data_IF_119965229305
#
_entry.id   IF_119965229305
#
_cell.length_a   1.000
_cell.length_b   1.000
_cell.length_c   1.000
_cell.angle_alpha   90.00
_cell.angle_beta   90.00
_cell.angle_gamma   90.00
#
_symmetry.space_group_name_H-M   'P 1'
#
loop_
_entity.id
_entity.type
_entity.pdbx_description
1 polymer ?
#
# COMPACT_ATOMS: atom_id res chain seq x y z
N UNK A 1 -32.63 -35.41 -53.14
CA UNK A 1 -33.96 -35.97 -53.79
C UNK A 1 -34.69 -34.77 -52.64
N UNK A 2 -35.55 -34.74 -53.94
CA UNK A 2 -37.31 -33.83 -53.39
C UNK A 2 -37.83 -33.58 -51.90
N UNK A 3 -37.98 -32.43 -52.19
CA UNK A 3 -39.54 -31.48 -51.93
C UNK A 3 -39.66 -31.82 -50.73
N UNK A 4 -40.53 -30.65 -49.98
CA UNK A 4 -41.33 -29.64 -50.29
C UNK A 4 -41.40 -28.47 -49.22
N UNK A 5 -42.01 -27.47 -49.78
CA UNK A 5 -43.11 -26.71 -49.96
C UNK A 5 -44.13 -26.70 -48.72
N UNK A 6 -44.59 -26.08 -48.27
CA UNK A 6 -45.64 -24.87 -48.54
C UNK A 6 -46.64 -24.48 -47.53
N UNK A 7 -46.80 -23.00 -47.29
CA UNK A 7 -48.20 -22.32 -46.64
C UNK A 7 -48.70 -22.24 -45.40
N UNK A 8 -48.81 -21.10 -45.08
CA UNK A 8 -50.30 -20.18 -44.27
C UNK A 8 -51.09 -20.56 -43.58
N UNK A 9 -50.84 -20.17 -42.25
CA UNK A 9 -52.58 -19.27 -42.29
C UNK A 9 -52.71 -18.51 -40.65
N UNK A 10 -53.28 -17.33 -40.62
CA UNK A 10 -54.47 -16.89 -39.84
C UNK A 10 -54.12 -16.87 -38.12
N UNK A 11 -54.83 -15.64 -37.84
CA UNK A 11 -55.19 -15.25 -37.04
C UNK A 11 -55.64 -16.52 -35.55
N UNK A 12 -56.22 -16.12 -34.38
CA UNK A 12 -57.03 -16.08 -33.91
C UNK A 12 -56.58 -15.34 -32.01
N UNK A 13 -57.17 -13.83 -31.46
CA UNK A 13 -56.44 -13.50 -30.04
C UNK A 13 -57.51 -14.28 -28.90
N UNK A 14 -57.13 -14.73 -28.20
CA UNK A 14 -57.86 -14.90 -27.10
C UNK A 14 -56.71 -14.75 -25.51
N UNK A 15 -57.14 -14.01 -24.93
CA UNK A 15 -56.83 -13.76 -23.91
C UNK A 15 -56.92 -14.90 -22.54
N UNK A 16 -55.64 -15.57 -21.82
CA UNK A 16 -56.23 -16.00 -20.64
C UNK A 16 -54.76 -16.13 -20.01
N UNK A 17 -54.90 -14.89 -18.86
CA UNK A 17 -54.02 -15.03 -17.88
C UNK A 17 -53.94 -16.30 -16.86
N UNK A 18 -52.50 -16.91 -16.74
CA UNK A 18 -52.44 -17.54 -15.62
C UNK A 18 -50.51 -17.72 -15.45
N UNK A 19 -50.54 -17.33 -14.03
CA UNK A 19 -49.14 -17.28 -13.37
C UNK A 19 -48.32 -17.56 -14.06
N UNK A 20 -46.94 -17.84 -14.05
CA UNK A 20 -45.70 -18.25 -13.89
C UNK A 20 -44.95 -17.27 -13.48
N UNK A 21 -44.32 -17.99 -11.75
CA UNK A 21 -43.78 -17.23 -10.74
C UNK A 21 -42.39 -18.16 -11.94
N UNK A 22 -41.52 -16.68 -11.94
CA UNK A 22 -39.90 -17.20 -12.44
C UNK A 22 -38.84 -16.34 -11.36
N UNK A 23 -38.71 -17.24 -10.14
CA UNK A 23 -37.90 -16.06 -9.81
C UNK A 23 -36.55 -15.61 -10.85
N UNK A 24 -36.38 -14.29 -10.65
CA UNK A 24 -35.61 -13.62 -10.71
C UNK A 24 -34.06 -12.66 -10.00
N UNK A 25 -33.69 -13.50 -9.12
CA UNK A 25 -32.73 -13.26 -8.00
C UNK A 25 -31.69 -12.05 -8.73
N UNK A 26 -31.91 -10.88 -8.92
CA UNK A 26 -31.10 -9.64 -9.58
C UNK A 26 -30.45 -9.08 -7.96
N UNK A 27 -29.74 -9.71 -7.11
CA UNK A 27 -28.86 -8.94 -6.33
C UNK A 27 -28.41 -7.46 -6.35
N UNK A 28 -29.23 -6.79 -6.76
CA UNK A 28 -28.32 -5.28 -6.95
C UNK A 28 -28.71 -4.95 -5.77
N UNK A 29 -27.99 -4.93 -4.76
CA UNK A 29 -28.09 -4.34 -3.73
C UNK A 29 -27.01 -3.12 -3.22
N UNK A 30 -27.56 -2.19 -4.22
CA UNK A 30 -27.01 -0.43 -3.93
C UNK A 30 -27.65 -0.07 -2.58
N UNK A 31 -26.52 -0.21 -1.43
CA UNK A 31 -27.13 0.71 -0.01
C UNK A 31 -27.73 1.78 -0.75
N UNK A 32 -29.69 1.64 -0.40
CA UNK A 32 -29.92 2.79 -0.18
C UNK A 32 -29.31 3.54 1.31
N UNK A 33 -29.06 4.71 0.55
CA UNK A 33 -28.73 6.11 1.98
C UNK A 33 -29.69 6.00 3.01
N UNK A 34 -28.99 5.79 4.13
CA UNK A 34 -29.62 5.83 5.53
C UNK A 34 -30.48 6.85 5.58
N UNK A 35 -31.87 6.74 6.05
CA UNK A 35 -32.78 7.91 6.22
C UNK A 35 -31.93 8.87 7.15
N UNK A 36 -31.57 10.16 6.80
CA UNK A 36 -31.43 10.94 8.09
C UNK A 36 -32.09 10.73 9.18
N UNK A 37 -31.52 10.63 10.01
CA UNK A 37 -32.03 10.70 11.52
C UNK A 37 -31.86 11.92 11.80
N UNK A 38 -32.99 12.98 12.48
CA UNK A 38 -32.73 13.83 12.99
C UNK A 38 -31.80 13.58 14.23
N UNK A 39 -30.65 14.96 14.17
CA UNK A 39 -29.85 14.52 15.83
C UNK A 39 -29.01 13.82 15.32
N UNK A 40 -28.49 13.67 13.65
CA UNK A 40 -27.27 13.05 13.54
C UNK A 40 -26.56 13.16 12.17
N UNK A 41 -25.26 13.30 11.58
CA UNK A 41 -24.53 13.90 10.76
C UNK A 41 -23.36 12.95 10.51
N UNK A 42 -22.89 12.70 9.91
CA UNK A 42 -21.95 11.76 9.48
C UNK A 42 -21.02 12.24 8.53
N UNK A 43 -19.26 11.97 9.09
CA UNK A 43 -18.81 12.86 7.77
C UNK A 43 -17.44 11.69 7.49
N UNK A 44 -17.07 11.45 5.91
CA UNK A 44 -16.54 10.51 5.83
C UNK A 44 -14.56 11.48 5.49
N UNK A 45 -13.78 10.41 6.13
CA UNK A 45 -12.56 10.73 6.07
C UNK A 45 -11.77 9.92 4.36
N UNK A 46 -11.07 10.39 3.97
CA UNK A 46 -9.85 9.26 3.13
C UNK A 46 -8.51 9.79 3.63
N UNK A 47 -7.76 8.69 3.23
CA UNK A 47 -6.37 8.54 3.60
C UNK A 47 -5.22 9.91 3.26
N UNK A 48 -4.60 10.07 4.10
CA UNK A 48 -3.58 11.47 4.31
C UNK A 48 -2.52 11.68 2.82
N UNK A 49 -3.14 11.67 1.91
CA UNK A 49 -2.43 11.94 0.94
C UNK A 49 -1.77 13.36 0.28
N UNK A 50 -1.89 14.05 1.90
CA UNK A 50 -1.26 15.51 1.86
C UNK A 50 -2.95 16.53 1.25
N UNK A 51 -3.96 16.21 0.70
CA UNK A 51 -5.27 16.50 -0.04
C UNK A 51 -5.11 17.66 0.91
N UNK A 52 -5.48 18.00 1.82
CA UNK A 52 -6.35 18.93 2.88
C UNK A 52 -5.83 20.15 3.05
N UNK A 53 -4.22 20.18 3.31
CA UNK A 53 -3.26 20.96 2.82
C UNK A 53 -2.57 21.46 1.29
N UNK A 54 -2.89 20.77 0.53
CA UNK A 54 -2.56 20.54 -0.79
C UNK A 54 -1.40 20.65 -1.14
N UNK A 55 -0.22 19.70 -0.73
CA UNK A 55 1.10 19.48 -0.36
C UNK A 55 1.72 17.92 -0.10
N UNK A 56 1.82 17.56 -1.14
CA UNK A 56 2.74 16.20 -1.23
C UNK A 56 3.51 15.64 0.00
N UNK A 57 4.26 17.32 0.36
CA UNK A 57 5.23 17.31 1.60
C UNK A 57 4.55 17.36 3.18
N UNK A 58 3.36 17.19 3.15
CA UNK A 58 2.05 16.63 4.33
C UNK A 58 1.70 15.26 4.30
N UNK A 59 2.09 14.30 2.88
CA UNK A 59 1.36 13.12 2.95
C UNK A 59 2.27 12.29 3.51
N UNK A 60 1.15 11.33 4.10
CA UNK A 60 1.79 9.74 4.79
C UNK A 60 2.77 9.74 3.84
N UNK A 61 4.12 9.46 4.75
CA UNK A 61 5.57 8.95 3.71
C UNK A 61 5.72 7.37 4.69
N UNK A 62 5.24 7.20 5.90
CA UNK A 62 5.49 5.80 6.39
C UNK A 62 6.88 5.49 6.47
N UNK A 63 7.42 7.24 7.22
CA UNK A 63 9.05 7.16 7.46
C UNK A 63 9.84 6.56 8.92
N UNK A 64 10.39 5.29 9.04
CA UNK A 64 10.92 4.86 10.14
C UNK A 64 9.98 3.16 10.12
N UNK A 65 8.89 2.61 10.82
CA UNK A 65 8.64 0.96 10.45
C UNK A 65 7.52 1.36 9.78
N UNK A 66 6.61 2.42 9.49
CA UNK A 66 5.47 2.54 9.08
C UNK A 66 5.02 1.90 7.82
N UNK A 67 4.29 1.10 7.65
CA UNK A 67 3.64 0.64 6.54
C UNK A 67 2.41 0.33 6.31
N UNK A 68 1.54 0.79 5.86
CA UNK A 68 0.01 0.99 5.38
C UNK A 68 -0.69 0.89 4.81
N UNK A 69 -1.63 0.18 4.22
CA UNK A 69 -2.83 0.61 3.25
C UNK A 69 -3.08 1.70 3.27
N UNK A 70 -2.91 2.24 1.40
CA UNK A 70 -3.46 3.37 1.34
C UNK A 70 -5.07 3.69 1.40
N UNK A 71 -5.49 2.24 1.82
CA UNK A 71 -6.92 2.44 1.21
C UNK A 71 -8.05 2.59 3.01
N UNK A 72 -7.02 2.88 3.77
CA UNK A 72 -7.68 3.26 5.00
C UNK A 72 -8.39 4.23 4.97
N UNK A 73 -9.62 4.09 5.48
CA UNK A 73 -10.62 5.57 6.01
C UNK A 73 -11.53 5.59 7.14
N UNK A 74 -11.74 6.48 7.50
CA UNK A 74 -12.50 6.82 8.60
C UNK A 74 -13.46 7.48 8.32
N UNK A 75 -15.00 7.17 9.50
CA UNK A 75 -15.99 7.64 9.38
C UNK A 75 -16.01 8.39 10.62
N UNK A 76 -16.59 9.61 10.85
CA UNK A 76 -17.18 10.57 12.04
C UNK A 76 -18.32 10.09 11.92
N UNK A 77 -19.24 10.14 12.90
CA UNK A 77 -20.67 9.94 13.30
C UNK A 77 -21.06 10.89 14.25
N UNK A 78 -21.53 12.20 14.45
CA UNK A 78 -21.93 12.77 15.60
C UNK A 78 -23.40 12.85 15.81
N UNK A 79 -24.01 12.20 17.22
CA UNK A 79 -24.95 12.30 17.33
C UNK A 79 -25.57 13.29 18.60
N UNK A 80 -26.75 13.78 18.36
CA UNK A 80 -27.50 14.82 19.34
C UNK A 80 -27.72 13.94 21.00
N UNK A 81 -27.56 13.82 22.17
CA UNK A 81 -28.24 13.45 23.03
C UNK A 81 -29.32 14.52 23.67
N UNK A 82 -29.95 13.29 24.46
CA UNK A 82 -31.01 14.15 25.56
C UNK A 82 -30.80 15.51 26.00
N UNK A 83 -29.46 15.39 26.55
CA UNK A 83 -29.51 16.63 27.20
C UNK A 83 -28.42 17.91 26.20
N UNK A 84 -28.53 17.22 24.39
CA UNK A 84 -27.89 18.59 23.79
C UNK A 84 -26.69 18.45 23.69
N UNK A 85 -25.99 17.71 24.43
CA UNK A 85 -24.39 17.20 24.49
C UNK A 85 -24.32 16.34 22.88
N UNK A 86 -23.08 16.04 22.83
CA UNK A 86 -22.98 15.46 21.33
C UNK A 86 -22.16 13.75 22.25
N UNK A 87 -22.68 12.81 21.14
CA UNK A 87 -21.98 11.47 21.18
C UNK A 87 -21.38 11.57 19.88
N UNK A 88 -19.79 11.37 19.87
CA UNK A 88 -18.85 10.96 18.70
C UNK A 88 -18.70 10.07 18.75
N UNK A 89 -19.23 9.52 17.47
CA UNK A 89 -18.13 7.69 16.65
C UNK A 89 -16.94 8.03 15.97
N UNK A 90 -16.29 7.36 16.11
CA UNK A 90 -15.21 7.28 14.78
C UNK A 90 -15.42 5.80 14.62
N UNK A 91 -15.44 5.87 13.46
CA UNK A 91 -15.33 4.34 12.82
C UNK A 91 -13.80 4.08 11.94
N UNK A 92 -13.22 3.12 11.95
CA UNK A 92 -11.96 2.74 10.75
C UNK A 92 -12.50 1.90 9.77
N UNK A 93 -12.40 1.97 8.89
CA UNK A 93 -12.52 0.87 7.91
C UNK A 93 -10.79 0.35 7.23
N UNK A 94 -10.22 -0.71 6.83
CA UNK A 94 -9.26 -1.38 6.36
C UNK A 94 -7.98 -0.71 7.10
N UNK A 95 -8.31 -1.27 8.43
CA UNK A 95 -7.22 -1.03 9.25
C UNK A 95 -6.46 -2.39 9.27
N UNK A 96 -5.10 -2.51 9.64
CA UNK A 96 -4.71 -3.65 10.49
C UNK A 96 -5.47 -4.44 11.26
N UNK A 97 -5.37 -5.58 11.09
CA UNK A 97 -6.16 -6.57 12.29
C UNK A 97 -5.06 -6.73 13.29
N UNK A 98 -5.61 -5.93 14.90
CA UNK A 98 -5.07 -6.36 15.88
C UNK A 98 -4.47 -5.52 16.49
N UNK A 99 -4.45 -3.80 15.64
CA UNK A 99 -3.73 -3.04 15.98
C UNK A 99 -4.84 -2.16 16.42
N UNK A 100 -4.32 -1.44 17.85
CA UNK A 100 -4.67 -0.05 18.01
C UNK A 100 -3.92 0.76 17.47
N UNK A 101 -5.33 1.61 16.80
CA UNK A 101 -4.61 3.63 16.69
C UNK A 101 -5.24 4.36 16.67
N UNK A 102 -4.19 5.19 17.76
CA UNK A 102 -4.85 6.12 18.43
C UNK A 102 -5.51 7.33 17.41
N UNK A 103 -6.37 7.86 18.03
CA UNK A 103 -7.52 8.29 17.46
C UNK A 103 -8.00 9.99 18.29
N UNK A 104 -7.84 11.34 17.93
CA UNK A 104 -8.01 12.32 18.70
C UNK A 104 -8.34 13.31 17.40
N UNK A 105 -8.82 14.50 17.98
CA UNK A 105 -9.15 15.69 17.65
C UNK A 105 -8.50 16.96 18.26
N UNK A 106 -8.04 17.70 17.62
CA UNK A 106 -7.11 19.15 17.69
C UNK A 106 -7.86 20.38 17.75
N UNK A 107 -8.21 21.17 18.43
CA UNK A 107 -8.04 22.48 18.21
C UNK A 107 -7.61 23.08 16.91
N UNK A 108 -8.02 23.65 16.42
CA UNK A 108 -7.68 24.43 15.91
C UNK A 108 -6.86 25.83 16.09
N UNK A 109 -5.62 26.00 15.32
CA UNK A 109 -4.59 27.41 16.06
C UNK A 109 -4.20 28.18 13.99
N UNK A 110 -3.76 29.10 14.64
CA UNK A 110 -2.78 29.82 13.76
C UNK A 110 -1.35 29.46 13.38
N UNK A 111 -0.93 29.05 12.13
CA UNK A 111 0.32 28.14 12.25
C UNK A 111 1.33 28.63 12.22
N UNK A 112 1.28 30.59 12.14
CA UNK A 112 2.07 31.50 12.42
C UNK A 112 2.66 31.61 14.12
N UNK A 113 1.79 30.76 14.61
CA UNK A 113 1.36 31.01 16.51
C UNK A 113 2.04 29.66 16.82
N UNK A 114 1.74 28.76 16.03
CA UNK A 114 2.33 27.35 16.57
C UNK A 114 3.61 26.95 16.13
N UNK A 115 4.60 26.39 17.40
CA UNK A 115 6.07 26.20 17.32
C UNK A 115 6.53 24.86 15.88
N UNK A 116 5.48 24.35 15.51
CA UNK A 116 6.22 23.63 14.04
C UNK A 116 4.83 24.30 12.85
N UNK A 117 4.47 25.29 12.88
CA UNK A 117 3.73 25.40 12.09
C UNK A 117 2.43 24.77 11.50
N UNK A 118 2.32 24.15 12.33
CA UNK A 118 0.67 23.11 12.09
C UNK A 118 -0.34 24.09 12.31
N UNK A 119 -1.63 23.88 11.82
CA UNK A 119 -2.78 24.92 11.62
C UNK A 119 -3.69 24.30 13.03
N UNK A 120 -3.25 23.44 14.04
CA UNK A 120 -3.84 23.16 14.93
C UNK A 120 -2.59 23.35 16.03
N UNK A 121 -3.37 23.19 17.28
CA UNK A 121 -2.75 23.10 18.34
C UNK A 121 -2.38 21.67 18.40
N UNK A 122 -1.20 21.00 18.94
CA UNK A 122 -0.38 20.40 19.18
C UNK A 122 -0.76 19.26 20.35
N UNK A 123 -1.23 20.06 21.22
CA UNK A 123 -2.16 18.87 22.26
C UNK A 123 -3.47 18.43 22.13
N UNK A 124 -3.57 17.38 21.95
CA UNK A 124 -5.05 16.89 21.72
C UNK A 124 -6.59 17.18 22.52
N UNK A 125 -7.70 17.77 21.80
CA UNK A 125 -8.67 18.13 22.85
C UNK A 125 -9.42 17.01 23.05
N UNK A 126 -8.86 16.24 24.42
CA UNK A 126 -9.93 15.26 24.84
C UNK A 126 -11.24 15.55 25.08
N UNK A 127 -11.71 16.74 25.30
CA UNK A 127 -13.46 17.01 25.68
C UNK A 127 -14.11 17.02 24.14
N UNK A 128 -13.57 16.81 22.67
CA UNK A 128 -14.03 16.59 21.73
C UNK A 128 -13.77 14.66 21.92
N UNK A 129 -13.14 14.65 21.33
CA UNK A 129 -12.21 12.79 20.99
C UNK A 129 -11.44 12.89 21.45
N UNK A 130 -10.40 11.73 22.32
CA UNK A 130 -9.58 11.14 22.29
C UNK A 130 -9.62 9.68 22.65
N UNK A 131 -8.30 8.49 21.79
CA UNK A 131 -8.48 7.44 22.04
C UNK A 131 -7.91 6.11 21.43
N UNK A 132 -7.39 5.12 21.34
CA UNK A 132 -7.09 3.77 21.10
C UNK A 132 -8.55 3.41 20.31
N UNK A 133 -7.72 3.30 19.10
CA UNK A 133 -9.29 2.05 18.46
C UNK A 133 -8.78 0.82 17.66
N UNK A 134 -9.05 -0.35 18.47
CA UNK A 134 -8.29 -1.14 18.16
C UNK A 134 -9.26 -1.94 17.03
N UNK A 135 -8.88 -2.40 15.82
CA UNK A 135 -9.07 -3.12 14.36
C UNK A 135 -9.33 -4.35 14.67
N UNK A 136 -10.31 -4.47 14.46
CA UNK A 136 -10.85 -6.30 14.38
C UNK A 136 -11.53 -6.52 13.03
N UNK A 137 -10.58 -7.49 12.19
CA UNK A 137 -11.57 -7.85 10.88
C UNK A 137 -11.62 -6.58 9.80
N UNK A 138 -10.43 -5.68 9.92
CA UNK A 138 -10.08 -4.72 9.28
C UNK A 138 -11.34 -3.40 9.45
N UNK A 139 -12.38 -3.12 10.43
CA UNK A 139 -13.09 -2.50 11.33
C UNK A 139 -12.62 -2.76 12.39
N UNK A 140 -12.52 -1.00 13.16
CA UNK A 140 -12.73 -0.43 14.85
C UNK A 140 -13.52 0.51 14.60
N UNK A 141 -14.19 0.17 16.05
CA UNK A 141 -14.68 1.56 16.55
C UNK A 141 -14.86 2.23 17.80
N UNK A 142 -15.28 3.42 17.85
CA UNK A 142 -15.10 3.85 19.53
C UNK A 142 -16.36 4.70 19.58
N UNK A 143 -16.90 4.99 20.69
CA UNK A 143 -17.53 5.90 20.77
C UNK A 143 -17.36 7.18 22.08
N UNK A 144 -17.61 7.91 22.08
CA UNK A 144 -16.93 9.18 23.22
C UNK A 144 -18.69 9.82 23.60
N UNK A 145 -19.00 10.17 24.77
CA UNK A 145 -20.00 11.26 24.90
C UNK A 145 -19.17 12.56 25.47
N UNK A 146 -19.48 13.25 24.04
CA UNK A 146 -18.66 14.49 24.40
C UNK A 146 -18.94 15.40 25.73
N UNK A 147 -18.53 16.25 26.39
CA UNK A 147 -18.68 17.35 26.66
C UNK A 147 -18.58 19.12 25.75
N UNK A 148 -19.46 18.89 24.94
CA UNK A 148 -19.70 19.44 23.87
C UNK A 148 -20.90 19.25 23.53
N UNK A 149 -21.57 20.65 23.39
CA UNK A 149 -22.70 20.70 22.83
C UNK A 149 -22.61 19.93 20.90
N UNK A 150 -24.26 18.98 20.36
CA UNK A 150 -24.16 19.19 19.01
C UNK A 150 -24.12 20.43 18.32
N UNK A 151 -24.44 21.31 18.71
CA UNK A 151 -24.65 22.08 17.77
C UNK A 151 -23.69 23.23 17.59
N UNK A 152 -22.49 23.67 18.66
CA UNK A 152 -21.12 23.30 18.82
C UNK A 152 -20.41 22.81 17.50
N UNK A 153 -20.25 21.39 17.90
CA UNK A 153 -19.65 20.88 16.95
C UNK A 153 -19.98 20.18 15.40
N UNK A 154 -21.08 21.18 15.10
CA UNK A 154 -21.60 20.77 13.73
C UNK A 154 -21.23 22.39 13.29
N UNK A 155 -21.80 23.60 13.58
CA UNK A 155 -21.38 24.56 13.34
C UNK A 155 -20.39 25.73 13.59
N UNK A 156 -19.97 25.59 14.96
CA UNK A 156 -18.76 26.01 15.48
C UNK A 156 -17.26 26.01 15.77
N UNK A 157 -17.24 24.21 15.84
CA UNK A 157 -15.77 23.69 16.38
C UNK A 157 -15.09 24.01 15.35
N UNK A 158 -13.93 24.64 15.16
CA UNK A 158 -13.00 24.65 14.15
C UNK A 158 -11.84 23.78 14.90
N UNK A 159 -11.52 22.76 14.44
CA UNK A 159 -10.76 21.21 14.44
C UNK A 159 -10.36 20.56 13.32
N UNK A 160 -9.54 19.60 14.04
CA UNK A 160 -8.66 18.53 13.23
C UNK A 160 -9.30 17.04 13.55
N UNK A 161 -9.56 16.03 12.84
CA UNK A 161 -9.47 14.97 13.42
C UNK A 161 -8.28 14.21 12.69
N UNK A 162 -7.27 13.45 13.70
CA UNK A 162 -6.04 12.83 13.60
C UNK A 162 -6.25 11.38 13.79
N UNK A 163 -5.80 10.71 12.40
CA UNK A 163 -5.46 9.14 12.62
C UNK A 163 -4.02 8.57 12.80
N UNK A 164 -3.48 8.41 13.46
CA UNK A 164 -2.26 8.13 13.95
C UNK A 164 -1.73 5.96 13.29
N UNK A 165 -0.39 6.40 12.86
CA UNK A 165 -0.64 4.63 12.15
C UNK A 165 0.39 4.02 14.00
N UNK A 166 -0.46 3.05 13.68
CA UNK A 166 0.06 2.15 14.73
C UNK A 166 1.24 1.46 15.44
N UNK A 167 2.08 1.40 13.96
CA UNK A 167 3.28 1.01 13.70
C UNK A 167 4.38 1.63 14.10
N UNK A 168 4.52 2.95 14.17
CA UNK A 168 5.41 4.09 14.14
C UNK A 168 5.21 4.71 15.57
N UNK A 169 6.20 5.61 16.05
CA UNK A 169 6.14 6.54 17.26
C UNK A 169 5.08 7.71 17.07
N UNK A 170 3.93 7.76 17.85
CA UNK A 170 3.20 9.26 17.61
C UNK A 170 3.87 10.49 17.73
N UNK A 171 4.04 11.20 16.52
CA UNK A 171 4.18 12.34 16.63
C UNK A 171 3.06 13.42 16.79
N UNK A 172 2.72 14.87 17.13
CA UNK A 172 2.36 15.61 16.47
C UNK A 172 2.18 16.75 15.79
N UNK A 173 3.54 16.91 15.24
CA UNK A 173 3.89 17.97 14.85
C UNK A 173 4.72 17.20 13.21
N UNK A 174 4.40 15.77 13.43
CA UNK A 174 5.61 15.50 11.89
C UNK A 174 3.83 15.00 11.31
N UNK A 175 3.30 15.59 9.86
CA UNK A 175 1.95 15.49 8.97
C UNK A 175 2.59 14.25 8.71
N UNK A 176 3.84 13.99 7.96
CA UNK A 176 3.78 12.48 7.36
C UNK A 176 3.49 11.40 8.20
N UNK A 177 3.55 11.15 9.02
CA UNK A 177 3.00 9.92 10.41
C UNK A 177 1.69 10.06 10.25
N UNK A 178 1.08 10.79 9.57
CA UNK A 178 -0.40 10.48 10.30
C UNK A 178 -1.47 9.96 8.64
N UNK A 179 -2.26 8.65 9.12
CA UNK A 179 -3.05 7.93 8.05
C UNK A 179 -4.01 8.90 7.44
N UNK A 180 -4.60 9.69 8.73
CA UNK A 180 -5.89 10.70 8.02
C UNK A 180 -5.70 11.90 9.07
N UNK A 181 -5.59 13.01 8.63
CA UNK A 181 -5.52 14.55 9.02
C UNK A 181 -6.68 15.05 7.85
N UNK A 182 -7.83 15.37 8.53
CA UNK A 182 -9.21 16.39 8.07
C UNK A 182 -9.62 17.37 8.69
N UNK A 183 -10.61 18.36 8.41
CA UNK A 183 -10.97 19.23 9.37
C UNK A 183 -12.33 18.59 10.15
N UNK A 184 -12.30 18.37 11.08
CA UNK A 184 -13.83 18.19 12.16
C UNK A 184 -14.75 18.66 11.65
N UNK A 185 -15.47 17.39 11.74
CA UNK A 185 -16.93 17.09 11.14
C UNK A 185 -17.20 18.00 9.36
N UNK A 186 -15.89 17.37 8.55
CA UNK A 186 -16.07 17.95 7.52
C UNK A 186 -15.63 17.05 6.81
N UNK A 187 -16.22 16.49 5.36
CA UNK A 187 -15.96 15.45 4.67
C UNK A 187 -14.53 15.55 4.22
N UNK A 188 -13.40 14.61 3.64
CA UNK A 188 -12.50 14.59 2.94
C UNK A 188 -12.55 13.85 2.34
N UNK A 189 -12.33 13.70 0.81
CA UNK A 189 -12.07 13.34 -0.45
C UNK A 189 -11.05 12.86 -0.41
N UNK A 190 -11.21 11.45 -1.33
CA UNK A 190 -9.90 10.85 -2.03
C UNK A 190 -8.86 11.62 -2.85
N UNK A 191 -7.77 12.00 -2.20
CA UNK A 191 -6.17 12.44 -2.57
C UNK A 191 -5.96 11.59 -3.85
N UNK A 192 -5.02 12.31 -4.70
CA UNK A 192 -4.17 11.13 -5.80
C UNK A 192 -2.69 10.97 -5.00
N UNK A 193 -2.47 9.43 -4.64
CA UNK A 193 -1.77 8.59 -4.08
C UNK A 193 -0.04 8.97 -4.12
N UNK A 194 0.37 8.85 -3.41
CA UNK A 194 1.99 9.63 -3.31
C UNK A 194 2.83 8.46 -2.83
N UNK A 195 2.87 7.15 -3.69
CA UNK A 195 3.31 5.77 -3.47
C UNK A 195 4.83 6.63 -3.82
N UNK A 196 5.61 5.59 -3.04
CA UNK A 196 6.75 5.39 -3.21
C UNK A 196 7.70 5.32 -3.75
N UNK A 197 8.74 5.03 -4.22
CA UNK A 197 9.70 4.75 -4.52
C UNK A 197 11.20 5.04 -4.42
N UNK A 198 11.60 3.84 -4.42
CA UNK A 198 13.31 3.45 -4.25
C UNK A 198 13.91 2.74 -5.48
N UNK A 199 15.30 3.19 -5.98
CA UNK A 199 16.36 3.03 -6.63
C UNK A 199 17.39 2.43 -6.42
N UNK A 200 17.79 1.47 -6.75
CA UNK A 200 19.04 0.91 -6.81
C UNK A 200 19.92 0.18 -8.06
N UNK A 201 21.22 0.52 -8.26
CA UNK A 201 21.95 0.52 -9.24
C UNK A 201 22.90 -0.26 -8.82
N UNK A 202 23.20 -1.35 -9.78
CA UNK A 202 23.94 -2.42 -9.44
C UNK A 202 25.06 -2.59 -10.42
N UNK A 203 26.42 -2.26 -10.25
CA UNK A 203 27.39 -2.48 -11.04
C UNK A 203 28.25 -3.97 -11.47
N UNK A 204 28.47 -4.36 -12.52
CA UNK A 204 28.99 -5.52 -12.68
C UNK A 204 30.08 -6.11 -11.43
N UNK A 205 30.21 -7.49 -11.77
CA UNK A 205 30.58 -8.39 -10.20
C UNK A 205 32.01 -7.93 -10.52
N UNK A 206 32.93 -7.73 -9.99
CA UNK A 206 34.33 -7.38 -9.98
C UNK A 206 34.53 -7.82 -7.84
N UNK A 207 33.79 -8.23 -7.40
CA UNK A 207 34.23 -8.87 -6.11
C UNK A 207 33.72 -7.89 -5.25
N UNK A 208 33.35 -6.50 -5.19
CA UNK A 208 32.65 -5.31 -4.66
C UNK A 208 32.15 -5.84 -3.04
N UNK A 209 31.27 -6.92 -3.49
CA UNK A 209 30.21 -6.95 -2.39
C UNK A 209 30.89 -7.93 -1.08
N UNK A 210 31.83 -8.41 -1.38
CA UNK A 210 32.33 -9.20 -0.30
C UNK A 210 33.67 -9.16 -0.10
N UNK A 211 33.96 -7.55 -0.85
CA UNK A 211 35.47 -7.27 -0.43
C UNK A 211 36.70 -8.42 -1.50
N UNK A 212 36.11 -9.03 -1.96
CA UNK A 212 37.20 -10.44 -2.40
C UNK A 212 37.37 -10.75 -4.04
N UNK A 213 37.97 -10.41 -4.71
CA UNK A 213 38.63 -10.06 -5.80
C UNK A 213 38.59 -11.57 -6.63
N UNK A 214 38.59 -12.35 -5.54
CA UNK A 214 38.73 -13.81 -5.71
C UNK A 214 37.37 -14.41 -6.93
N UNK A 215 36.29 -13.80 -6.50
CA UNK A 215 34.97 -14.02 -6.30
C UNK A 215 34.19 -12.97 -7.76
N UNK A 216 35.39 -11.77 -8.42
CA UNK A 216 35.00 -11.87 -9.23
C UNK A 216 34.78 -12.25 -10.23
N UNK A 217 33.87 -12.05 -11.20
CA UNK A 217 33.64 -12.59 -12.62
C UNK A 217 34.76 -13.25 -13.52
N UNK A 218 34.74 -14.37 -13.94
CA UNK A 218 36.07 -14.82 -14.61
C UNK A 218 35.69 -15.28 -16.22
N UNK A 219 34.27 -14.81 -16.78
CA UNK A 219 34.15 -15.21 -17.79
C UNK A 219 34.12 -14.13 -19.13
N UNK A 220 33.79 -14.40 -20.25
CA UNK A 220 33.58 -13.51 -21.65
C UNK A 220 32.68 -12.65 -21.67
N UNK A 221 31.83 -12.65 -20.96
CA UNK A 221 30.05 -11.77 -21.06
C UNK A 221 31.26 -10.01 -21.25
N UNK A 222 30.46 -9.29 -21.97
CA UNK A 222 30.95 -7.89 -21.94
C UNK A 222 30.66 -7.31 -20.36
N UNK A 223 31.90 -6.33 -19.79
CA UNK A 223 32.03 -6.12 -18.52
C UNK A 223 31.09 -4.60 -18.41
N UNK A 224 29.92 -4.44 -19.34
CA UNK A 224 29.54 -3.11 -19.25
C UNK A 224 27.58 -3.72 -19.27
N UNK A 225 27.49 -4.79 -19.10
CA UNK A 225 25.93 -5.30 -18.02
C UNK A 225 26.01 -4.27 -16.63
N UNK A 226 24.78 -3.44 -17.02
CA UNK A 226 24.22 -2.45 -15.50
C UNK A 226 23.00 -3.54 -15.08
N UNK A 227 22.35 -3.27 -13.56
CA UNK A 227 21.18 -3.72 -13.42
C UNK A 227 21.11 -2.51 -12.43
N UNK A 228 19.62 -2.26 -12.45
CA UNK A 228 18.52 -1.74 -11.78
C UNK A 228 17.64 -2.41 -11.36
N UNK A 229 17.38 -2.17 -9.54
CA UNK A 229 16.01 -2.57 -8.99
C UNK A 229 15.48 -1.29 -8.65
N UNK A 230 14.18 -1.34 -8.90
CA UNK A 230 12.67 -0.25 -9.02
C UNK A 230 12.19 -1.01 -7.52
N UNK A 231 11.93 0.00 -6.41
CA UNK A 231 10.86 -0.98 -5.71
C UNK A 231 9.52 0.35 -5.57
N UNK A 232 8.47 -0.06 -5.67
CA UNK A 232 7.69 0.72 -5.86
C UNK A 232 6.56 -0.09 -4.78
N UNK A 233 6.01 1.16 -4.20
CA UNK A 233 5.00 0.97 -2.96
C UNK A 233 3.66 0.85 -3.82
N UNK A 234 2.55 -0.24 -3.10
CA UNK A 234 1.87 -0.46 -3.75
C UNK A 234 -0.02 -0.25 -3.26
N UNK A 235 -0.86 0.35 -3.27
CA UNK A 235 -2.29 0.86 -2.96
C UNK A 235 -2.70 -0.18 -1.48
N UNK A 236 -2.66 -1.49 -1.73
CA UNK A 236 -2.60 -2.14 -0.91
C UNK A 236 -1.34 -2.53 0.48
N UNK A 237 -0.74 -1.55 0.28
CA UNK A 237 0.62 -1.30 1.59
C UNK A 237 1.85 -2.40 1.64
N UNK A 238 1.40 -3.05 -0.01
CA UNK A 238 2.65 -3.97 -0.51
C UNK A 238 3.49 -3.08 -1.24
N UNK A 239 4.69 -5.05 -2.00
CA UNK A 239 5.56 -3.92 -2.82
C UNK A 239 5.71 -4.36 -4.23
N UNK A 240 5.93 -3.40 -5.56
CA UNK A 240 6.56 -4.04 -6.63
C UNK A 240 7.77 -4.48 -6.80
N UNK A 241 9.02 -4.91 -7.55
CA UNK A 241 10.17 -4.94 -7.88
C UNK A 241 9.83 -5.29 -9.32
N UNK A 242 10.53 -4.44 -9.70
CA UNK A 242 11.14 -4.44 -10.99
C UNK A 242 12.59 -4.13 -11.47
N UNK A 243 13.08 -5.52 -11.80
CA UNK A 243 14.82 -5.45 -12.10
C UNK A 243 14.86 -5.26 -14.05
N UNK A 244 15.34 -4.11 -14.03
CA UNK A 244 15.93 -3.79 -15.84
C UNK A 244 17.79 -4.24 -15.55
N UNK A 245 17.66 -4.53 -16.70
CA UNK A 245 19.13 -4.70 -17.04
C UNK A 245 19.31 -4.37 -18.79
N UNK A 246 20.65 -3.77 -18.48
CA UNK A 246 21.05 -2.91 -19.43
C UNK A 246 22.14 -3.24 -20.43
N UNK A 247 22.49 -2.79 -21.81
CA UNK A 247 23.37 -3.59 -22.45
C UNK A 247 23.37 -5.35 -21.99
N UNK A 248 22.25 -5.85 -22.26
CA UNK A 248 21.93 -7.94 -22.55
C UNK A 248 22.26 -7.72 -24.16
N UNK A 249 22.88 -9.25 -23.98
CA UNK A 249 23.12 -9.30 -25.30
C UNK A 249 21.77 -10.25 -26.11
N UNK A 250 21.83 -9.77 -27.49
CA UNK A 250 20.47 -10.24 -27.97
C UNK A 250 20.13 -11.77 -28.09
N UNK A 251 19.24 -11.81 -27.98
CA UNK A 251 18.70 -13.10 -27.92
C UNK A 251 19.43 -14.65 -26.74
N UNK A 252 19.80 -13.72 -25.64
CA UNK A 252 20.46 -14.67 -24.50
C UNK A 252 19.45 -14.37 -23.29
N UNK A 253 19.01 -15.35 -22.61
CA UNK A 253 17.97 -15.55 -21.59
C UNK A 253 19.24 -15.36 -20.34
N UNK A 254 18.95 -14.10 -19.47
CA UNK A 254 19.63 -14.01 -18.22
C UNK A 254 18.53 -14.70 -17.50
N UNK A 255 19.35 -15.59 -16.60
CA UNK A 255 18.39 -16.03 -15.37
C UNK A 255 18.87 -14.82 -13.78
N UNK A 256 17.90 -14.51 -12.81
CA UNK A 256 17.83 -13.01 -12.27
C UNK A 256 16.95 -13.84 -11.56
N UNK A 257 17.68 -13.82 -9.82
CA UNK A 257 16.76 -13.70 -9.01
C UNK A 257 17.26 -13.41 -7.50
N UNK A 258 16.76 -13.13 -6.77
CA UNK A 258 17.12 -13.01 -5.00
C UNK A 258 17.59 -14.07 -4.26
N UNK A 259 18.55 -14.38 -3.56
CA UNK A 259 18.82 -15.11 -2.23
C UNK A 259 18.62 -14.25 -0.81
N UNK A 260 17.83 -15.23 -0.29
CA UNK A 260 18.03 -15.05 1.13
C UNK A 260 19.29 -14.79 2.11
N UNK A 261 19.52 -14.29 2.71
CA UNK A 261 20.86 -14.04 3.14
C UNK A 261 21.04 -15.08 4.48
N UNK A 262 22.31 -15.46 4.34
CA UNK A 262 22.36 -16.59 5.29
C UNK A 262 24.01 -16.95 6.14
N UNK A 263 24.12 -17.22 7.45
CA UNK A 263 25.46 -17.23 7.56
C UNK A 263 26.27 -18.31 7.00
N UNK A 264 27.57 -17.99 6.15
CA UNK A 264 28.38 -18.82 5.66
C UNK A 264 29.19 -20.07 6.22
N UNK A 265 28.98 -20.10 7.18
CA UNK A 265 29.38 -21.40 8.32
C UNK A 265 28.45 -22.45 8.43
N UNK A 266 26.93 -21.82 7.91
CA UNK A 266 26.16 -22.68 7.91
C UNK A 266 25.78 -23.23 6.72
N UNK A 267 26.09 -22.30 5.37
CA UNK A 267 25.24 -23.12 4.45
C UNK A 267 26.39 -24.13 3.52
N UNK A 268 25.82 -25.34 2.68
CA UNK A 268 26.81 -26.23 2.18
C UNK A 268 28.12 -25.63 1.84
N UNK A 269 28.31 -24.88 0.64
CA UNK A 269 28.67 -24.44 -0.11
C UNK A 269 29.83 -22.78 0.37
N UNK A 270 29.71 -22.36 1.81
CA UNK A 270 29.96 -21.28 2.27
C UNK A 270 29.86 -19.96 1.49
N UNK A 271 28.52 -20.02 0.79
CA UNK A 271 27.35 -18.63 0.38
C UNK A 271 27.11 -18.27 1.53
N UNK A 272 27.52 -16.68 1.39
CA UNK A 272 26.64 -15.73 2.40
C UNK A 272 25.02 -15.76 2.28
N UNK A 273 24.38 -16.66 1.69
CA UNK A 273 23.19 -16.75 0.83
C UNK A 273 22.71 -18.42 1.32
N UNK A 274 21.35 -18.73 1.10
CA UNK A 274 20.47 -19.81 1.01
C UNK A 274 20.80 -19.80 -0.63
N UNK A 275 21.60 -21.02 -0.98
CA UNK A 275 21.73 -21.32 -2.64
C UNK A 275 20.50 -21.69 -3.54
N UNK A 276 19.36 -21.73 -2.55
CA UNK A 276 18.15 -21.95 -3.82
C UNK A 276 17.52 -20.42 -3.97
N UNK A 277 16.98 -20.07 -4.50
CA UNK A 277 16.53 -18.74 -4.97
C UNK A 277 15.31 -18.73 -4.46
N UNK A 278 15.02 -17.58 -4.00
CA UNK A 278 14.01 -17.00 -3.24
C UNK A 278 13.10 -16.52 -4.49
N UNK A 279 11.82 -17.25 -4.82
CA UNK A 279 10.96 -16.82 -5.74
C UNK A 279 9.48 -15.48 -5.49
N UNK A 280 9.61 -15.41 -4.16
CA UNK A 280 8.89 -14.77 -3.48
C UNK A 280 9.06 -13.62 -3.55
N UNK A 281 10.12 -13.20 -3.67
CA UNK A 281 11.02 -11.89 -3.76
C UNK A 281 11.17 -11.66 -5.46
N UNK A 282 12.17 -12.36 -6.02
CA UNK A 282 12.35 -12.46 -7.63
C UNK A 282 12.81 -13.45 -7.48
N UNK A 283 12.33 -14.43 -8.96
CA UNK A 283 12.85 -15.65 -9.66
C UNK A 283 12.39 -15.10 -10.99
N UNK A 284 13.20 -15.35 -11.98
CA UNK A 284 12.82 -15.37 -13.36
C UNK A 284 14.20 -14.84 -14.25
N UNK A 285 13.34 -15.26 -15.70
CA UNK A 285 14.47 -15.45 -16.77
C UNK A 285 14.05 -13.99 -17.56
N UNK A 286 15.13 -13.12 -18.16
CA UNK A 286 15.02 -11.62 -18.54
C UNK A 286 15.58 -12.48 -19.88
N UNK A 287 14.83 -12.35 -21.30
CA UNK A 287 15.30 -12.20 -22.43
C UNK A 287 15.65 -10.62 -22.52
N UNK A 288 17.26 -11.43 -23.39
CA UNK A 288 17.94 -10.06 -23.88
C UNK A 288 17.71 -9.28 -25.13
N UNK A 289 17.59 -8.32 -25.54
CA UNK A 289 17.22 -7.67 -26.63
C UNK A 289 18.26 -6.96 -27.46
N UNK A 290 19.50 -7.04 -26.96
CA UNK A 290 20.97 -5.86 -27.39
C UNK A 290 20.58 -4.54 -26.45
N UNK A 291 20.11 -4.31 -25.69
CA UNK A 291 19.75 -2.84 -25.01
C UNK A 291 19.42 -3.35 -23.69
N UNK A 292 18.36 -2.73 -22.95
CA UNK A 292 17.36 -2.38 -22.05
C UNK A 292 16.19 -3.56 -21.96
N UNK A 293 15.78 -3.96 -21.09
CA UNK A 293 14.84 -5.19 -20.30
C UNK A 293 14.55 -5.33 -19.08
N UNK A 294 13.39 -5.66 -18.71
CA UNK A 294 13.03 -5.43 -17.09
C UNK A 294 11.98 -6.99 -17.18
N UNK A 295 12.09 -7.08 -16.48
CA UNK A 295 10.64 -8.12 -15.30
C UNK A 295 10.38 -7.46 -14.12
N UNK A 296 9.09 -7.80 -13.64
CA UNK A 296 8.64 -7.34 -12.49
C UNK A 296 8.05 -8.57 -11.90
N UNK A 297 8.01 -8.11 -10.63
CA UNK A 297 7.17 -9.42 -9.50
C UNK A 297 6.70 -8.57 -8.63
N UNK A 298 5.14 -8.68 -8.09
CA UNK A 298 4.40 -8.80 -7.12
C UNK A 298 4.60 -8.77 -6.29
N UNK A 299 4.73 -8.44 -4.79
CA UNK A 299 5.19 -9.51 -3.77
C UNK A 299 4.08 -9.28 -2.34
N UNK A 300 4.29 -9.99 -1.78
CA UNK A 300 3.48 -10.21 -0.75
C UNK A 300 4.01 -9.14 1.29
N UNK A 301 5.40 -8.67 0.76
CA UNK A 301 6.09 -7.63 1.43
C UNK A 301 5.80 -6.38 1.36
N UNK A 302 5.74 -5.45 2.14
CA UNK A 302 6.05 -4.19 2.30
C UNK A 302 6.79 -3.51 1.59
N UNK A 303 7.43 -2.05 1.40
CA UNK A 303 8.59 -1.41 0.67
C UNK A 303 9.34 -0.99 2.00
N UNK A 304 8.88 -0.81 3.09
CA UNK A 304 9.79 -0.44 4.03
C UNK A 304 10.69 -2.10 4.54
N UNK A 305 9.49 -2.80 4.80
CA UNK A 305 10.67 -4.35 5.08
C UNK A 305 11.17 -4.80 3.76
N UNK A 306 11.33 -4.61 2.49
CA UNK A 306 11.84 -5.08 1.72
C UNK A 306 13.08 -4.04 1.68
N UNK A 307 12.97 -2.55 1.57
CA UNK A 307 13.69 -1.66 1.70
C UNK A 307 14.99 -1.20 2.66
N UNK A 308 14.58 -2.03 3.83
CA UNK A 308 15.44 -1.36 5.00
C UNK A 308 15.54 -2.86 5.89
N UNK A 309 14.83 -3.56 5.63
CA UNK A 309 14.97 -5.16 6.77
C UNK A 309 15.18 -6.50 6.07
N UNK A 310 14.71 -6.80 4.74
CA UNK A 310 14.90 -7.74 3.64
C UNK A 310 16.16 -7.82 3.41
N UNK A 311 17.45 -8.85 4.30
CA UNK A 311 18.68 -9.03 4.12
C UNK A 311 18.91 -10.10 2.50
N UNK A 312 19.26 -9.79 1.76
CA UNK A 312 19.24 -10.85 0.69
C UNK A 312 20.25 -10.32 -0.32
N UNK A 313 20.40 -11.36 -1.29
CA UNK A 313 21.52 -10.77 -2.51
C UNK A 313 20.61 -11.25 -3.72
N UNK A 314 20.85 -10.04 -4.24
CA UNK A 314 20.66 -9.93 -5.91
C UNK A 314 21.92 -10.39 -7.07
N UNK A 315 21.29 -11.23 -7.80
CA UNK A 315 22.08 -12.14 -8.43
C UNK A 315 21.82 -12.54 -10.24
N UNK A 316 22.51 -11.91 -10.89
CA UNK A 316 22.52 -11.69 -12.68
C UNK A 316 23.35 -12.77 -12.82
N UNK A 317 23.27 -14.41 -13.25
CA UNK A 317 24.15 -15.18 -14.15
C UNK A 317 24.24 -14.92 -15.52
N UNK A 318 25.65 -15.03 -16.02
CA UNK A 318 25.95 -14.70 -17.24
C UNK A 318 25.11 -15.81 -18.18
N UNK A 319 24.60 -15.38 -18.87
CA UNK A 319 23.74 -16.76 -20.08
C UNK A 319 24.28 -17.69 -20.96
N UNK A 320 25.84 -17.20 -21.25
CA UNK A 320 26.65 -17.88 -22.17
C UNK A 320 27.42 -19.21 -21.13
N UNK A 321 27.18 -19.75 -20.45
CA UNK A 321 28.12 -19.99 -18.85
C UNK A 321 26.93 -21.11 -18.71
N UNK A 322 27.56 -22.56 -17.83
CA UNK A 322 26.45 -23.33 -17.46
C UNK A 322 26.18 -22.54 -16.04
N UNK A 323 25.10 -22.57 -15.53
CA UNK A 323 24.17 -21.94 -14.18
C UNK A 323 24.88 -22.33 -13.00
N UNK A 324 25.18 -22.11 -12.34
CA UNK A 324 25.66 -22.47 -11.08
C UNK A 324 25.14 -21.38 -10.00
N UNK A 325 24.88 -21.82 -8.60
CA UNK A 325 24.58 -20.83 -7.51
C UNK A 325 25.20 -21.15 -6.31
N UNK A 326 26.28 -21.62 -6.34
CA UNK A 326 26.92 -21.34 -5.50
C UNK A 326 28.82 -21.22 -6.12
N UNK A 327 29.14 -21.35 -7.41
CA UNK A 327 30.43 -20.14 -7.90
C UNK A 327 30.17 -19.10 -8.24
N UNK A 328 30.64 -17.57 -7.56
CA UNK A 328 30.44 -16.69 -7.74
C UNK A 328 30.79 -15.99 -8.54
N UNK A 329 31.66 -16.80 -9.19
CA UNK A 329 32.40 -15.93 -10.18
C UNK A 329 32.05 -16.19 -12.19
N UNK A 330 30.69 -17.21 -11.52
CA UNK A 330 30.14 -16.75 -13.33
C UNK A 330 28.85 -15.92 -12.85
N UNK A 331 28.80 -15.17 -12.20
CA UNK A 331 28.33 -14.07 -11.59
C UNK A 331 28.10 -12.66 -12.30
N UNK A 332 27.47 -12.40 -13.39
CA UNK A 332 27.50 -11.17 -13.80
C UNK A 332 27.38 -9.82 -12.73
N UNK A 333 26.40 -9.80 -12.55
CA UNK A 333 25.48 -8.92 -11.21
C UNK A 333 25.47 -10.05 -9.41
N UNK A 334 26.32 -9.36 -8.45
CA UNK A 334 26.31 -10.01 -7.38
C UNK A 334 25.86 -8.45 -6.73
N UNK A 335 25.06 -8.56 -5.79
CA UNK A 335 24.99 -7.07 -4.92
C UNK A 335 24.15 -7.58 -3.77
N UNK A 336 23.68 -6.44 -2.66
CA UNK A 336 22.85 -6.57 -1.68
C UNK A 336 21.40 -6.28 -2.20
N UNK A 337 20.40 -7.26 -2.12
CA UNK A 337 19.01 -7.12 -2.41
C UNK A 337 18.61 -5.62 -1.97
N UNK A 338 17.88 -4.78 -3.15
CA UNK A 338 17.56 -3.16 -2.79
C UNK A 338 18.38 -2.61 -1.64
N UNK A 339 19.72 -2.46 -1.53
CA UNK A 339 20.79 -1.62 -1.17
C UNK A 339 21.90 -1.29 -1.56
#
# INVERSE_FOLDING_TARGET
MKRFTKLNSIATLVMMAFAAFVFSSCNDDEMEPMPSMPGMESFTYAFNEGQLLGSAATAYDGDGEGDHPRNLSAQLDIEEMENGMARVTITLENGIDGQEYPVHAHDAADPSTTPNGTPYNETPNGDVFAGGITVSGSTGSRTVESNVAYDFLINEYEGFLVVHDPTQAISTTDLTTYLILGVFAQDLSEGTPTLRTAEFDYAFNEGQVLDNPDIAYQGEHPRDLMAKITVEEMIDGTARVTVTLDNTLDGEMYAVHSHDAADPATTPNGTPYNETPNGDIFAGMISGNGGSVSASNDLEISFNELTRNYEGFFVVHDPTQDLSTTDLTTYLILGLFAR
#
